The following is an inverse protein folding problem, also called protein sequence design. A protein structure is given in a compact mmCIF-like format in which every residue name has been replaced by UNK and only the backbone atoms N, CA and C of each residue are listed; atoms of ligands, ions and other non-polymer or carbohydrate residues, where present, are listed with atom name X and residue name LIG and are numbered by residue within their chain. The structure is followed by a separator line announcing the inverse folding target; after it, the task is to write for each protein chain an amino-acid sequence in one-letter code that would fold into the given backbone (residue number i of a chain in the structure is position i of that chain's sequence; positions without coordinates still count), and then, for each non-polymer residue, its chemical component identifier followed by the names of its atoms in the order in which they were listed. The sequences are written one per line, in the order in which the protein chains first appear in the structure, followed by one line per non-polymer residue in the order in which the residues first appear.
data_IF_746450974793
#
_entry.id   IF_746450974793
#
_cell.length_a   1.000
_cell.length_b   1.000
_cell.length_c   1.000
_cell.angle_alpha   90.00
_cell.angle_beta   90.00
_cell.angle_gamma   90.00
#
_symmetry.space_group_name_H-M   'P 1'
#
loop_
_entity.id
_entity.type
_entity.pdbx_description
1 polymer ?
#
# COMPACT_ATOMS: atom_id res chain seq x y z
N UNK A 1 19.67 -7.41 23.70
CA UNK A 1 18.61 -7.45 23.80
C UNK A 1 17.79 -6.58 22.57
N UNK A 2 19.21 -5.55 21.91
CA UNK A 2 18.46 -4.73 20.88
C UNK A 2 17.60 -5.31 19.88
N UNK A 3 18.16 -6.48 19.17
CA UNK A 3 17.18 -7.75 18.31
C UNK A 3 15.93 -7.84 19.03
N UNK A 4 15.28 -7.90 20.08
CA UNK A 4 14.05 -8.18 20.39
C UNK A 4 13.42 -6.76 20.92
N UNK A 5 13.80 -6.23 21.15
CA UNK A 5 13.15 -4.67 21.45
C UNK A 5 12.85 -3.79 20.34
N UNK A 6 13.43 -4.68 19.24
CA UNK A 6 13.28 -4.01 17.53
C UNK A 6 12.32 -4.28 17.24
N UNK A 7 12.04 -5.77 17.26
CA UNK A 7 11.36 -7.15 16.87
C UNK A 7 9.87 -6.47 17.50
N UNK A 8 9.69 -6.09 19.16
CA UNK A 8 8.85 -5.57 19.32
C UNK A 8 7.97 -4.63 19.19
N UNK A 9 9.04 -3.86 18.77
CA UNK A 9 8.64 -2.28 17.88
C UNK A 9 7.88 -2.31 17.03
N UNK A 10 8.53 -3.37 15.68
CA UNK A 10 7.88 -3.55 14.58
C UNK A 10 6.81 -4.24 14.56
N UNK A 11 5.87 -4.91 15.82
CA UNK A 11 4.90 -6.29 15.93
C UNK A 11 4.05 -5.03 16.55
N UNK A 12 4.38 -4.45 17.40
CA UNK A 12 3.30 -3.97 18.40
C UNK A 12 2.98 -2.14 18.66
N UNK A 13 3.53 -1.56 17.31
CA UNK A 13 3.63 -0.57 16.90
C UNK A 13 2.25 -0.34 16.17
N UNK A 14 1.03 0.42 16.70
CA UNK A 14 -0.30 0.20 15.97
C UNK A 14 -0.38 1.87 15.42
N UNK A 15 -0.67 1.60 14.05
CA UNK A 15 -0.96 3.35 13.56
C UNK A 15 -2.26 3.35 12.83
N UNK A 16 -3.58 2.17 13.53
CA UNK A 16 -5.08 2.45 12.82
C UNK A 16 -5.93 3.86 13.07
N UNK A 17 -5.18 4.63 14.02
CA UNK A 17 -5.98 5.82 14.21
C UNK A 17 -5.19 7.47 13.29
N UNK A 18 -4.01 6.45 12.78
CA UNK A 18 -3.35 7.59 12.26
C UNK A 18 -3.69 7.31 10.55
N UNK A 19 -3.77 6.26 10.22
CA UNK A 19 -4.35 6.01 8.67
C UNK A 19 -5.89 7.15 8.33
N UNK A 20 -6.49 7.15 8.91
CA UNK A 20 -7.37 8.12 8.21
C UNK A 20 -7.20 9.85 7.81
N UNK A 21 -5.93 9.82 8.50
CA UNK A 21 -5.33 11.42 7.99
C UNK A 21 -3.97 11.40 7.07
N UNK A 22 -4.09 10.21 6.08
CA UNK A 22 -3.88 10.31 5.31
C UNK A 22 -4.61 10.90 3.98
N UNK A 23 -4.28 11.98 4.21
CA UNK A 23 -5.48 12.28 2.45
C UNK A 23 -4.46 12.09 1.10
N UNK A 24 -3.79 12.02 0.80
CA UNK A 24 -2.74 11.80 -0.86
C UNK A 24 -3.95 10.40 -1.02
N UNK A 25 -3.64 10.45 -2.59
CA UNK A 25 -4.17 9.34 -3.29
C UNK A 25 -2.77 7.95 -2.50
N UNK A 26 -3.71 6.79 -2.12
CA UNK A 26 -2.94 5.76 -1.93
C UNK A 26 -2.51 4.58 -2.88
N UNK A 27 -1.91 3.64 -2.95
CA UNK A 27 -1.96 2.27 -3.59
C UNK A 27 -1.38 1.55 -2.54
N UNK A 28 -2.76 0.41 -2.19
CA UNK A 28 -2.22 -0.76 -1.36
C UNK A 28 -1.63 -1.59 -2.34
N UNK A 29 -0.67 -2.50 -2.46
CA UNK A 29 -0.67 -4.19 -2.90
C UNK A 29 -0.44 -4.75 -2.02
N UNK A 30 -0.87 -5.92 -2.42
CA UNK A 30 -0.64 -7.27 -1.38
C UNK A 30 -0.92 -8.46 -2.34
N UNK A 31 -0.33 -9.67 -1.89
CA UNK A 31 -0.52 -11.07 -2.36
C UNK A 31 -1.45 -11.58 -1.59
N UNK A 32 -2.07 -12.63 -2.09
CA UNK A 32 -2.90 -13.06 -1.12
C UNK A 32 -2.30 -14.92 -0.77
N UNK A 33 -1.61 -15.20 -0.88
CA UNK A 33 -0.94 -16.03 -0.20
C UNK A 33 0.08 -15.24 0.36
N UNK A 34 0.16 -14.54 0.79
CA UNK A 34 1.61 -13.89 1.69
C UNK A 34 0.88 -14.23 3.40
N UNK A 35 2.06 -15.45 3.87
CA UNK A 35 1.51 -16.22 4.89
C UNK A 35 2.04 -15.03 5.99
N UNK A 36 3.50 -14.14 5.48
CA UNK A 36 4.01 -12.98 6.69
C UNK A 36 2.56 -11.79 6.53
N UNK A 37 2.35 -11.83 5.98
CA UNK A 37 1.08 -10.56 6.21
C UNK A 37 -0.20 -11.05 5.80
N UNK A 38 -1.26 -11.60 6.26
CA UNK A 38 -1.91 -12.08 5.73
C UNK A 38 -3.02 -11.61 5.43
N UNK A 39 -3.56 -11.54 3.83
CA UNK A 39 -4.53 -10.22 3.55
C UNK A 39 -5.62 -10.18 4.03
N UNK A 40 -6.88 -11.01 4.83
CA UNK A 40 -7.99 -10.10 5.59
C UNK A 40 -7.32 -9.76 6.92
N UNK A 41 -6.25 -9.75 7.35
CA UNK A 41 -5.81 -9.09 8.62
C UNK A 41 -4.89 -8.17 8.34
N UNK A 42 -4.35 -7.54 7.02
CA UNK A 42 -3.56 -6.75 6.79
C UNK A 42 -3.72 -5.39 6.26
N UNK A 43 -4.04 -6.15 4.76
CA UNK A 43 -4.48 -4.92 3.37
C UNK A 43 -5.58 -4.35 3.38
N UNK A 44 -6.60 -5.50 3.71
CA UNK A 44 -8.19 -5.26 3.69
C UNK A 44 -8.53 -4.67 4.65
N UNK A 45 -8.70 -4.63 6.07
CA UNK A 45 -8.59 -4.03 6.80
C UNK A 45 -8.16 -2.23 6.66
N UNK A 46 -6.36 -2.36 6.53
CA UNK A 46 -6.08 -1.24 5.90
C UNK A 46 -6.72 -0.30 4.68
N UNK A 47 -6.83 -0.76 3.64
CA UNK A 47 -7.65 -0.19 2.59
C UNK A 47 -8.96 0.70 3.49
N UNK A 48 -9.88 -0.31 4.17
CA UNK A 48 -11.02 0.07 5.07
C UNK A 48 -10.77 1.72 5.59
N UNK A 49 -9.88 1.22 6.47
CA UNK A 49 -9.02 2.87 7.25
C UNK A 49 -8.78 4.16 6.58
N UNK A 50 -8.07 4.33 5.10
CA UNK A 50 -7.78 4.81 4.06
C UNK A 50 -8.56 5.47 3.44
N UNK A 51 -8.55 6.85 3.75
CA UNK A 51 -9.75 7.65 2.92
C UNK A 51 -9.49 7.57 1.24
N UNK A 52 -8.54 7.47 0.65
CA UNK A 52 -8.31 7.62 -0.63
C UNK A 52 -7.13 6.56 -1.18
N UNK A 53 -7.12 5.02 -0.56
CA UNK A 53 -6.95 4.08 -1.08
C UNK A 53 -7.58 3.27 -2.78
N UNK A 54 -6.19 2.83 -2.97
CA UNK A 54 -6.79 1.81 -4.22
C UNK A 54 -6.38 0.17 -3.46
N UNK A 55 -6.63 -0.63 -3.30
CA UNK A 55 -5.96 -1.78 -2.93
C UNK A 55 -5.72 -3.29 -4.01
N UNK A 56 -4.92 -3.31 -4.41
CA UNK A 56 -4.87 -4.23 -5.51
C UNK A 56 -4.55 -5.60 -5.15
N UNK A 57 -5.06 -6.91 -5.33
CA UNK A 57 -4.49 -7.72 -4.82
C UNK A 57 -4.03 -8.57 -6.06
N UNK A 58 -2.72 -9.60 -5.63
CA UNK A 58 -2.52 -10.55 -6.01
C UNK A 58 -2.55 -11.17 -6.06
N UNK A 59 -3.48 -12.59 -7.16
CA UNK A 59 -3.56 -13.67 -6.66
C UNK A 59 -2.35 -14.83 -6.78
N UNK A 60 -2.59 -15.83 -5.64
CA UNK A 60 -1.44 -16.19 -5.66
C UNK A 60 -0.02 -16.12 -5.24
N UNK A 61 0.19 -14.57 -4.69
CA UNK A 61 1.43 -14.28 -5.27
C UNK A 61 2.00 -14.37 -3.32
N UNK A 62 3.32 -14.49 -3.34
CA UNK A 62 3.81 -14.37 -1.61
C UNK A 62 3.65 -13.15 -1.39
N UNK A 63 4.66 -12.56 -0.03
CA UNK A 63 5.01 -12.00 0.15
C UNK A 63 6.25 -10.99 -0.24
N UNK A 64 7.21 -11.89 -1.26
CA UNK A 64 8.29 -11.22 -2.17
C UNK A 64 7.57 -10.94 -3.64
N UNK A 65 6.04 -10.45 -3.85
CA UNK A 65 5.56 -10.18 -5.10
C UNK A 65 6.35 -9.07 -5.76
N UNK A 66 7.05 -8.31 -5.56
CA UNK A 66 7.92 -7.18 -6.40
C UNK A 66 9.12 -7.64 -6.35
N UNK A 67 9.67 -9.66 -6.30
CA UNK A 67 10.39 -10.02 -7.10
C UNK A 67 9.56 -11.41 -8.36
N UNK A 68 9.10 -12.02 -7.46
CA UNK A 68 7.80 -13.59 -8.22
C UNK A 68 6.91 -12.56 -9.71
N UNK A 69 6.35 -11.19 -9.18
CA UNK A 69 5.67 -10.80 -10.26
C UNK A 69 5.82 -9.46 -10.49
N UNK A 70 7.32 -8.90 -10.95
CA UNK A 70 7.88 -8.28 -10.58
C UNK A 70 7.20 -6.89 -11.89
N UNK A 71 7.46 -7.99 -13.10
CA UNK A 71 6.59 -7.15 -14.03
C UNK A 71 5.36 -6.41 -14.14
N UNK A 72 4.48 -7.00 -12.96
CA UNK A 72 3.11 -6.53 -12.56
C UNK A 72 3.18 -5.65 -12.10
N UNK A 73 3.81 -5.73 -11.10
CA UNK A 73 3.82 -5.10 -9.93
C UNK A 73 4.75 -3.46 -10.71
N UNK A 74 5.79 -3.45 -11.13
CA UNK A 74 6.12 -1.92 -11.50
C UNK A 74 5.32 -1.57 -12.74
N UNK A 75 4.58 -2.18 -13.69
CA UNK A 75 3.13 -1.68 -14.42
C UNK A 75 2.62 -0.83 -13.42
N UNK A 76 1.99 -1.49 -12.57
CA UNK A 76 1.18 -1.33 -11.29
C UNK A 76 1.47 0.21 -10.77
N UNK A 77 2.72 0.22 -10.61
CA UNK A 77 3.49 1.41 -9.38
C UNK A 77 3.44 2.38 -11.08
N UNK A 78 3.71 2.05 -12.01
CA UNK A 78 3.99 3.14 -13.24
C UNK A 78 2.81 3.89 -13.43
N UNK A 79 1.56 3.08 -13.66
CA UNK A 79 0.24 3.73 -13.73
C UNK A 79 -0.03 4.69 -12.74
N UNK A 80 0.32 4.21 -11.22
CA UNK A 80 -0.48 5.14 -10.19
C UNK A 80 0.40 5.98 -10.34
N UNK A 81 1.59 6.01 -10.06
CA UNK A 81 2.54 7.08 -10.42
C UNK A 81 2.23 8.60 -11.76
N UNK A 82 1.77 7.97 -12.77
CA UNK A 82 1.67 8.40 -13.82
C UNK A 82 -0.14 9.51 -13.74
N UNK A 83 -1.03 8.34 -13.20
CA UNK A 83 -2.09 9.09 -12.57
C UNK A 83 -2.16 10.33 -11.66
N UNK A 84 -1.50 10.23 -10.92
CA UNK A 84 -0.91 11.41 -9.76
C UNK A 84 -0.54 12.30 -10.57
N UNK A 85 0.55 12.25 -11.63
CA UNK A 85 1.14 13.29 -12.43
C UNK A 85 0.30 14.17 -13.23
N UNK A 86 -0.79 13.25 -13.48
CA UNK A 86 -1.66 13.77 -14.74
C UNK A 86 -2.57 14.84 -13.57
N UNK A 87 -3.39 14.29 -12.91
CA UNK A 87 -4.15 14.79 -11.59
C UNK A 87 -3.99 15.88 -11.22
N UNK A 88 -2.31 16.16 -11.07
CA UNK A 88 -2.10 17.56 -10.44
C UNK A 88 -2.03 18.45 -11.99
N UNK A 89 -1.60 18.02 -12.84
CA UNK A 89 -1.55 19.48 -13.96
C UNK A 89 -3.13 19.22 -14.03
N UNK A 90 -3.80 18.85 -14.31
CA UNK A 90 -5.21 19.46 -14.41
C UNK A 90 -5.80 20.46 -13.68
N UNK A 91 -5.53 19.99 -12.02
CA UNK A 91 -5.81 21.19 -10.90
C UNK A 91 -4.44 22.39 -11.58
N UNK A 92 -3.99 22.22 -11.53
CA UNK A 92 -3.10 23.69 -12.43
C UNK A 92 -3.92 24.03 -13.74
N UNK A 93 -4.04 23.59 -14.16
CA UNK A 93 -4.50 24.36 -15.28
C UNK A 93 -5.89 24.97 -15.04
N UNK A 94 -6.89 24.26 -13.93
CA UNK A 94 -8.17 24.76 -13.86
C UNK A 94 -8.03 25.69 -12.82
N UNK A 95 -7.12 26.42 -12.26
CA UNK A 95 -6.78 27.39 -10.92
C UNK A 95 -6.25 28.39 -11.66
N UNK A 96 -5.60 28.59 -13.07
CA UNK A 96 -5.51 29.81 -14.08
C UNK A 96 -6.44 30.45 -14.72
#
# INVERSE_FOLDING_TARGET
QALVECHRALVHTDFRRELPRIDVPVLLIAGDADASAPLELTARPTARLLPNARLRVYEGAPHGMFITHMAEVNRELLEFADGIAQNRRQRETEAG
#
